data_IF_604228388842
#
_entry.id   IF_604228388842
#
_cell.length_a   1.000
_cell.length_b   1.000
_cell.length_c   1.000
_cell.angle_alpha   90.00
_cell.angle_beta   90.00
_cell.angle_gamma   90.00
#
_symmetry.space_group_name_H-M   'P 1'
#
loop_
_entity.id
_entity.type
_entity.pdbx_description
1 polymer ?
#
# COMPACT_ATOMS: atom_id res chain seq x y z
N UNK A 1 33.93 20.45 -6.32
CA UNK A 1 33.40 19.38 -5.68
C UNK A 1 32.27 18.78 -6.06
N UNK A 2 31.88 17.72 -7.10
CA UNK A 2 30.41 17.35 -7.21
C UNK A 2 29.69 16.81 -5.80
N UNK A 3 28.87 17.25 -5.17
CA UNK A 3 27.83 16.70 -3.93
C UNK A 3 28.03 15.52 -4.30
N UNK A 4 28.25 14.39 -3.08
CA UNK A 4 27.97 12.82 -3.24
C UNK A 4 26.09 12.73 -3.32
N UNK A 5 26.01 12.34 -4.43
CA UNK A 5 24.27 11.90 -4.40
C UNK A 5 23.88 10.99 -3.48
N UNK A 6 24.44 10.12 -3.04
CA UNK A 6 24.44 9.03 -1.72
C UNK A 6 23.86 9.73 -0.67
N UNK A 7 22.96 10.27 -0.35
CA UNK A 7 22.50 10.83 1.41
C UNK A 7 22.30 9.46 2.24
N UNK A 8 22.87 9.36 2.90
CA UNK A 8 22.67 8.39 4.32
C UNK A 8 21.34 8.65 4.92
N UNK A 9 20.54 8.85 4.36
CA UNK A 9 18.90 9.00 5.41
C UNK A 9 17.83 7.90 4.93
N UNK A 10 17.61 7.39 6.03
CA UNK A 10 16.85 6.05 6.17
C UNK A 10 15.43 6.65 4.98
N UNK A 11 15.10 5.81 4.16
CA UNK A 11 13.52 6.55 3.34
C UNK A 11 14.09 7.15 2.04
N UNK A 12 15.12 7.83 1.81
CA UNK A 12 15.09 9.40 1.00
C UNK A 12 15.62 8.18 -0.70
N UNK A 13 14.99 8.55 -1.59
CA UNK A 13 14.99 8.04 -2.84
C UNK A 13 16.18 7.92 -3.05
N UNK A 14 16.79 7.03 -3.93
CA UNK A 14 18.27 7.32 -4.34
C UNK A 14 17.99 7.39 -6.16
N UNK A 15 19.25 8.79 -6.47
CA UNK A 15 18.13 8.72 -7.93
C UNK A 15 18.65 7.85 -8.84
N UNK A 16 19.09 6.67 -8.86
CA UNK A 16 18.38 5.44 -9.79
C UNK A 16 18.30 4.63 -8.75
N UNK A 17 17.17 3.43 -9.16
CA UNK A 17 16.55 2.25 -8.22
C UNK A 17 17.28 1.12 -9.25
N UNK A 18 18.84 1.05 -9.40
CA UNK A 18 19.20 0.26 -10.80
C UNK A 18 19.45 -1.39 -10.40
N UNK A 19 18.44 -2.14 -11.01
CA UNK A 19 18.46 -3.70 -11.31
C UNK A 19 16.78 -4.05 -10.95
N UNK A 20 16.15 -3.13 -10.76
CA UNK A 20 14.83 -2.47 -10.20
C UNK A 20 13.54 -2.72 -11.46
N UNK A 21 14.41 -2.79 -12.51
CA UNK A 21 13.32 -2.29 -14.22
C UNK A 21 12.45 -2.98 -14.42
N UNK A 22 12.65 -4.65 -14.12
CA UNK A 22 11.51 -5.40 -14.42
C UNK A 22 10.81 -5.28 -13.22
N UNK A 23 10.51 -5.40 -11.90
CA UNK A 23 9.61 -5.07 -11.06
C UNK A 23 8.64 -4.13 -11.40
N UNK A 24 9.43 -2.88 -11.57
CA UNK A 24 8.58 -1.68 -11.69
C UNK A 24 7.30 -1.81 -13.35
N UNK A 25 8.26 -2.33 -14.04
CA UNK A 25 7.46 -2.85 -15.27
C UNK A 25 6.41 -3.77 -15.04
N UNK A 26 6.85 -5.11 -14.44
CA UNK A 26 5.46 -6.01 -13.91
C UNK A 26 4.32 -5.51 -13.08
N UNK A 27 5.09 -4.07 -12.29
CA UNK A 27 4.13 -3.67 -11.54
C UNK A 27 3.07 -2.71 -12.35
N UNK A 28 3.60 -2.45 -13.20
CA UNK A 28 3.13 -0.50 -14.17
C UNK A 28 2.38 -1.15 -14.74
N UNK A 29 2.66 -2.61 -15.59
CA UNK A 29 1.64 -3.58 -16.17
C UNK A 29 0.88 -4.40 -14.95
N UNK A 30 0.50 -4.59 -13.99
CA UNK A 30 -0.31 -4.70 -13.28
C UNK A 30 -1.14 -3.35 -13.07
N UNK A 31 -1.34 -2.29 -12.57
CA UNK A 31 -1.71 -1.13 -12.99
C UNK A 31 -3.16 -1.16 -14.33
N UNK A 32 -2.08 -1.87 -15.08
CA UNK A 32 -2.73 -1.15 -16.56
C UNK A 32 -3.43 -2.31 -17.09
N UNK A 33 -3.40 -3.66 -17.06
CA UNK A 33 -4.23 -4.45 -17.65
C UNK A 33 -5.20 -5.60 -16.49
N UNK A 34 -4.92 -4.63 -15.12
CA UNK A 34 -6.97 -4.87 -14.33
C UNK A 34 -6.60 -6.23 -13.46
N UNK A 35 -7.54 -6.95 -13.28
CA UNK A 35 -7.77 -8.04 -12.62
C UNK A 35 -6.94 -9.22 -13.12
N UNK A 36 -6.25 -10.06 -12.47
CA UNK A 36 -5.54 -11.19 -12.83
C UNK A 36 -4.40 -11.15 -13.43
N UNK A 37 -3.72 -9.78 -13.54
CA UNK A 37 -2.63 -9.63 -14.53
C UNK A 37 -1.51 -9.57 -13.83
N UNK A 38 -0.20 -10.11 -14.17
CA UNK A 38 1.11 -10.20 -12.89
C UNK A 38 1.36 -8.65 -12.45
N UNK A 39 1.89 -8.65 -11.34
CA UNK A 39 2.04 -7.07 -10.81
C UNK A 39 1.33 -7.01 -10.23
N UNK A 40 -0.23 -7.66 -9.95
CA UNK A 40 -1.22 -6.77 -9.00
C UNK A 40 -0.86 -7.44 -7.62
N UNK A 41 -0.35 -8.42 -7.50
CA UNK A 41 -0.28 -9.01 -5.94
C UNK A 41 1.21 -9.55 -6.33
N UNK A 42 2.64 -8.41 -5.10
CA UNK A 42 3.63 -8.64 -5.43
C UNK A 42 4.30 -9.01 -3.74
N UNK A 43 4.77 -10.13 -3.50
CA UNK A 43 5.80 -10.26 -2.61
C UNK A 43 7.56 -9.82 -2.39
N UNK A 44 7.59 -8.82 -2.38
CA UNK A 44 9.12 -8.11 -2.24
C UNK A 44 9.63 -8.74 -0.97
N UNK A 45 10.79 -9.52 -1.39
CA UNK A 45 11.82 -10.61 -0.59
C UNK A 45 12.96 -9.84 -0.85
N UNK A 46 13.78 -10.15 0.35
CA UNK A 46 15.25 -9.52 0.22
C UNK A 46 16.14 -9.45 1.90
N UNK A 47 17.31 -9.36 1.91
CA UNK A 47 18.01 -9.21 3.05
C UNK A 47 17.40 -7.55 3.95
N UNK A 48 17.97 -8.10 4.69
CA UNK A 48 18.02 -6.31 5.83
C UNK A 48 19.14 -5.75 4.88
N UNK A 49 18.18 -4.02 4.64
CA UNK A 49 19.04 -3.41 3.91
C UNK A 49 18.95 -3.40 2.26
N UNK A 50 18.59 -4.52 1.71
CA UNK A 50 18.47 -4.40 0.16
C UNK A 50 17.51 -3.04 -0.55
N UNK A 51 16.98 -2.46 0.20
CA UNK A 51 15.94 -1.34 -0.59
C UNK A 51 14.64 -1.64 -0.88
N UNK A 52 14.18 -2.85 0.17
CA UNK A 52 12.66 -3.42 0.07
C UNK A 52 11.70 -2.24 0.14
N UNK A 53 11.87 -1.20 1.62
CA UNK A 53 11.01 -0.16 1.60
C UNK A 53 11.14 1.15 0.52
N UNK A 54 12.44 1.09 0.03
CA UNK A 54 12.74 2.08 -0.94
C UNK A 54 12.00 2.03 -2.46
N UNK A 55 11.91 0.39 -2.46
CA UNK A 55 11.03 -0.09 -3.51
C UNK A 55 9.83 -0.02 -3.54
N UNK A 56 9.36 -0.46 -2.03
CA UNK A 56 7.87 -0.11 -1.80
C UNK A 56 7.52 1.17 -1.87
N UNK A 57 7.95 2.38 -1.81
CA UNK A 57 7.85 3.69 -1.98
C UNK A 57 7.52 4.27 -3.24
N UNK A 58 8.61 3.92 -4.02
CA UNK A 58 8.49 4.43 -5.71
C UNK A 58 7.22 3.43 -5.98
N UNK A 59 7.04 2.04 -5.82
CA UNK A 59 5.40 1.65 -6.26
C UNK A 59 4.25 2.34 -5.88
N UNK A 60 4.13 2.79 -4.56
CA UNK A 60 3.50 3.55 -4.26
C UNK A 60 3.45 5.02 -4.76
N UNK A 61 4.41 5.90 -4.98
CA UNK A 61 4.28 7.19 -6.30
C UNK A 61 3.71 6.69 -7.48
N UNK A 62 4.19 5.54 -8.12
CA UNK A 62 4.03 5.09 -9.43
C UNK A 62 2.23 5.13 -9.80
N UNK A 63 1.86 4.20 -8.39
CA UNK A 63 0.46 4.08 -8.31
C UNK A 63 -0.42 5.44 -7.96
N UNK A 64 0.20 6.34 -7.33
CA UNK A 64 -0.33 7.66 -6.85
C UNK A 64 -0.42 8.71 -8.65
N UNK A 65 0.44 8.76 -9.23
CA UNK A 65 0.69 9.09 -10.11
C UNK A 65 -0.47 9.11 -11.30
N UNK A 66 -1.12 7.37 -11.25
CA UNK A 66 -1.70 6.83 -12.06
C UNK A 66 -3.26 7.16 -11.07
N UNK A 67 -3.22 7.85 -10.42
CA UNK A 67 -4.71 8.23 -9.55
C UNK A 67 -5.04 6.99 -8.88
N UNK A 68 -4.52 6.22 -8.83
CA UNK A 68 -5.11 5.01 -7.15
C UNK A 68 -4.40 5.27 -6.14
N UNK A 69 -5.37 5.09 -5.35
CA UNK A 69 -5.95 5.07 -3.97
C UNK A 69 -4.38 4.18 -3.55
N UNK A 70 -3.67 5.13 -2.83
CA UNK A 70 -2.78 4.41 -1.42
C UNK A 70 -2.82 4.36 -0.16
N UNK A 71 -2.64 2.96 0.09
CA UNK A 71 -3.08 2.78 1.42
C UNK A 71 -1.50 1.96 2.31
N UNK A 72 -1.21 2.68 2.87
CA UNK A 72 0.39 2.18 2.97
C UNK A 72 0.52 2.10 4.84
N UNK A 73 0.83 0.83 5.03
CA UNK A 73 1.27 0.32 6.36
C UNK A 73 2.08 -0.22 7.27
N UNK A 74 2.42 -0.65 7.88
CA UNK A 74 3.75 -1.60 8.85
C UNK A 74 2.88 -2.64 9.25
N UNK A 75 3.08 -3.83 8.64
CA UNK A 75 2.18 -4.95 9.40
C UNK A 75 2.95 -5.43 10.75
N UNK A 76 1.28 -5.15 11.76
CA UNK A 76 1.54 -5.41 13.10
C UNK A 76 0.41 -5.63 13.41
N UNK A 77 -0.30 -6.22 14.75
CA UNK A 77 -1.34 -6.56 15.15
C UNK A 77 -2.56 -5.54 14.87
N UNK A 78 -3.35 -5.79 14.19
CA UNK A 78 -5.08 -5.04 14.11
C UNK A 78 -4.12 -4.12 12.72
N UNK A 79 -4.20 -5.35 11.70
CA UNK A 79 -3.66 -4.67 10.54
C UNK A 79 -5.18 -4.25 10.02
N UNK A 80 -5.65 -5.24 9.58
CA UNK A 80 -6.79 -4.99 9.23
C UNK A 80 -7.73 -3.97 9.36
N UNK A 81 -7.56 -3.67 10.69
CA UNK A 81 -8.65 -2.65 11.57
C UNK A 81 -8.11 -1.06 10.79
N UNK A 82 -7.21 -0.84 11.07
CA UNK A 82 -6.27 0.09 10.76
C UNK A 82 -6.24 0.37 9.22
N UNK A 83 -5.87 -0.74 7.79
CA UNK A 83 -6.71 -0.71 6.64
C UNK A 83 -8.60 -0.23 6.46
N UNK A 84 -8.92 -0.91 7.18
CA UNK A 84 -10.66 0.16 7.17
C UNK A 84 -10.62 1.14 7.91
N UNK A 85 -9.87 1.71 8.61
CA UNK A 85 -9.95 2.88 9.20
C UNK A 85 -9.48 3.98 7.98
N UNK A 86 -8.55 3.23 7.29
CA UNK A 86 -7.85 3.98 5.80
C UNK A 86 -8.90 4.37 4.91
N UNK A 87 -9.80 3.27 5.08
CA UNK A 87 -10.54 3.14 3.64
C UNK A 87 -11.88 4.83 3.69
N UNK A 88 -12.41 4.17 5.44
CA UNK A 88 -13.10 5.08 5.95
C UNK A 88 -12.70 6.40 6.20
N UNK A 89 -11.73 7.13 5.90
CA UNK A 89 -11.01 7.92 5.88
C UNK A 89 -10.85 8.54 4.25
N UNK A 90 -11.90 9.91 4.32
CA UNK A 90 -11.54 10.55 2.81
C UNK A 90 -10.44 11.34 2.55
N UNK A 91 -9.32 11.05 3.59
CA UNK A 91 -8.02 11.80 2.86
C UNK A 91 -7.57 11.02 1.67
N UNK A 92 -6.57 11.68 0.75
CA UNK A 92 -5.78 10.55 0.08
C UNK A 92 -4.69 10.50 1.24
N UNK A 93 -4.24 9.54 1.42
CA UNK A 93 -3.14 8.73 2.34
C UNK A 93 -2.07 8.86 1.16
N UNK A 94 -1.77 9.92 1.07
CA UNK A 94 -0.09 10.80 0.64
C UNK A 94 0.53 10.49 1.86
N UNK A 95 0.88 9.15 2.08
CA UNK A 95 2.61 8.77 3.00
C UNK A 95 3.07 10.05 3.81
N UNK A 96 3.53 10.02 4.62
CA UNK A 96 4.67 10.00 5.52
C UNK A 96 4.28 9.94 6.69
N UNK A 97 4.18 9.35 7.68
CA UNK A 97 5.31 9.36 9.11
C UNK A 97 4.10 10.85 9.61
N UNK A 98 3.00 10.00 10.73
CA UNK A 98 2.54 10.40 11.70
C UNK A 98 1.27 10.12 11.82
N UNK A 99 0.79 9.25 11.67
CA UNK A 99 -0.51 8.47 12.26
C UNK A 99 -0.19 8.22 13.76
N UNK A 100 -0.93 9.82 14.51
CA UNK A 100 -1.15 9.51 15.71
C UNK A 100 -3.06 8.61 15.92
N UNK A 101 -2.90 7.73 16.68
CA UNK A 101 -3.94 6.99 17.01
C UNK A 101 -5.13 7.36 17.18
N UNK A 102 -5.67 8.05 17.10
CA UNK A 102 -7.09 8.65 17.62
C UNK A 102 -8.12 9.19 16.57
N UNK A 103 -7.79 8.98 15.22
CA UNK A 103 -8.73 10.53 14.60
C UNK A 103 -9.40 9.12 13.62
N UNK A 104 -9.05 7.46 13.41
CA UNK A 104 -9.29 6.44 12.25
C UNK A 104 -10.82 5.76 13.52
N UNK A 105 -10.88 5.89 14.92
CA UNK A 105 -11.53 4.57 15.34
C UNK A 105 -12.71 4.96 15.29
N UNK A 106 -13.12 6.42 15.57
CA UNK A 106 -15.09 6.40 15.36
C UNK A 106 -15.43 6.25 13.81
N UNK A 107 -15.07 6.06 13.02
CA UNK A 107 -15.44 5.51 11.64
C UNK A 107 -15.29 4.05 11.76
N UNK A 108 -14.66 3.49 11.78
CA UNK A 108 -14.61 1.77 12.05
C UNK A 108 -15.31 1.37 13.18
N UNK A 109 -15.85 1.87 14.31
CA UNK A 109 -16.98 1.64 15.12
C UNK A 109 -18.10 1.94 14.70
N UNK A 110 -18.56 2.99 13.89
CA UNK A 110 -19.74 3.20 12.81
C UNK A 110 -19.39 2.12 11.68
N UNK A 111 -18.91 1.95 11.04
CA UNK A 111 -18.75 0.62 9.94
C UNK A 111 -19.07 -0.76 10.29
N UNK A 112 -18.55 -0.89 11.29
CA UNK A 112 -18.50 -2.29 12.43
C UNK A 112 -20.01 -2.61 12.40
N UNK A 113 -20.68 -1.69 13.59
CA UNK A 113 -22.14 -1.32 13.50
C UNK A 113 -23.17 -1.53 12.74
N UNK A 114 -22.54 -0.98 11.45
CA UNK A 114 -23.12 -1.77 10.01
C UNK A 114 -23.27 -3.13 9.92
N UNK A 115 -22.25 -3.62 10.39
CA UNK A 115 -21.77 -5.06 9.52
C UNK A 115 -21.20 -4.77 8.65
N UNK A 116 -20.23 -3.73 8.01
CA UNK A 116 -19.64 -3.37 6.85
C UNK A 116 -18.49 -4.54 6.87
N UNK A 117 -17.78 -4.96 6.48
CA UNK A 117 -16.35 -5.89 5.93
C UNK A 117 -15.28 -5.04 5.75
N UNK A 118 -14.00 -5.77 5.79
CA UNK A 118 -13.50 -4.87 4.93
C UNK A 118 -13.35 -4.74 3.52
N UNK A 119 -14.02 -5.84 3.00
CA UNK A 119 -14.31 -6.35 1.56
C UNK A 119 -15.41 -4.93 1.31
N UNK A 120 -16.69 -4.67 1.33
CA UNK A 120 -17.63 -3.51 2.06
C UNK A 120 -16.81 -2.70 1.31
N UNK A 121 -16.02 -2.49 2.53
CA UNK A 121 -14.95 -0.63 2.70
C UNK A 121 -14.59 -0.92 1.21
N UNK A 122 -13.64 -1.93 0.82
CA UNK A 122 -12.90 -1.27 -0.82
C UNK A 122 -13.93 -1.35 -2.01
N UNK A 123 -14.78 -1.87 -1.73
CA UNK A 123 -15.91 -1.72 -2.36
C UNK A 123 -16.09 -0.39 -3.01
N UNK A 124 -17.16 0.09 -2.24
CA UNK A 124 -17.11 1.61 -1.50
C UNK A 124 -16.18 2.42 -1.77
N UNK A 125 -15.19 2.51 -2.19
CA UNK A 125 -13.87 3.17 -2.22
C UNK A 125 -13.55 3.29 -3.51
N UNK A 126 -13.77 2.02 -4.16
CA UNK A 126 -13.48 1.53 -6.00
C UNK A 126 -14.57 2.46 -6.59
N UNK A 127 -15.79 2.34 -6.01
CA UNK A 127 -16.98 3.04 -6.54
C UNK A 127 -16.40 4.59 -6.51
N UNK A 128 -16.24 5.09 -5.68
CA UNK A 128 -15.56 6.39 -5.93
C UNK A 128 -14.37 6.95 -6.39
N UNK A 129 -13.54 5.98 -6.61
CA UNK A 129 -12.72 6.45 -7.61
C UNK A 129 -12.73 6.23 -8.64
N UNK A 130 -13.50 5.43 -9.86
CA UNK A 130 -14.26 5.19 -10.96
C UNK A 130 -13.20 4.79 -11.72
N UNK A 131 -13.86 4.40 -13.53
CA UNK A 131 -13.21 3.33 -13.99
C UNK A 131 -11.58 3.48 -14.18
N UNK A 132 -10.89 2.07 -14.24
CA UNK A 132 -10.03 2.36 -14.50
C UNK A 132 -8.55 2.77 -13.36
N UNK A 133 -9.42 2.74 -12.18
CA UNK A 133 -8.24 3.16 -11.28
C UNK A 133 -8.71 2.03 -9.52
N UNK A 134 -7.89 1.97 -8.90
CA UNK A 134 -7.57 1.10 -7.98
C UNK A 134 -7.36 1.46 -6.51
N UNK A 135 -7.18 0.65 -5.58
CA UNK A 135 -6.55 0.82 -4.42
C UNK A 135 -5.12 0.10 -4.47
N UNK A 136 -4.23 0.53 -3.93
CA UNK A 136 -2.78 0.27 -3.65
C UNK A 136 -2.46 -0.20 -2.27
N UNK A 137 -2.65 -1.68 -1.59
CA UNK A 137 -2.63 -1.80 -0.18
C UNK A 137 -0.60 -2.07 -0.22
N UNK A 138 -0.11 -1.01 0.28
CA UNK A 138 1.73 -1.10 0.22
C UNK A 138 1.55 -1.77 1.98
N UNK A 139 2.16 -3.16 2.48
CA UNK A 139 2.55 -3.45 3.84
C UNK A 139 4.08 -3.76 3.79
N UNK A 140 4.34 -3.08 4.62
CA UNK A 140 6.02 -2.87 4.71
C UNK A 140 5.99 -4.10 6.13
N UNK A 141 6.93 -5.17 6.19
CA UNK A 141 7.49 -5.62 7.04
C UNK A 141 6.05 -7.16 7.28
N UNK A 142 6.08 -7.34 6.36
CA UNK A 142 4.73 -8.19 6.66
C UNK A 142 4.88 -9.46 6.98
N UNK A 143 6.38 -10.02 7.57
CA UNK A 143 6.31 -10.98 8.12
C UNK A 143 5.97 -10.80 9.98
N UNK A 144 5.18 -9.65 10.23
CA UNK A 144 4.74 -9.16 11.62
C UNK A 144 3.59 -9.19 11.73
N UNK A 145 2.85 -9.49 10.38
CA UNK A 145 1.07 -9.68 10.25
C UNK A 145 0.99 -11.47 10.74
N UNK A 146 -0.54 -11.31 11.04
CA UNK A 146 -1.02 -12.58 11.55
C UNK A 146 -1.39 -13.33 10.32
N UNK A 147 -0.83 -14.64 9.95
CA UNK A 147 -1.82 -15.45 8.95
C UNK A 147 -3.32 -15.14 8.74
N UNK A 148 -3.80 -15.20 9.86
CA UNK A 148 -5.02 -14.97 8.98
C UNK A 148 -5.46 -13.57 8.67
N UNK A 149 -4.52 -11.96 8.95
CA UNK A 149 -4.12 -11.14 8.44
C UNK A 149 -4.05 -10.78 6.89
N UNK A 150 -3.01 -11.52 7.01
CA UNK A 150 -2.80 -11.68 5.59
C UNK A 150 -3.49 -12.90 4.38
N UNK A 151 -4.06 -13.95 5.04
CA UNK A 151 -5.69 -14.66 4.14
C UNK A 151 -6.56 -13.45 3.93
N UNK A 152 -6.98 -12.69 4.56
CA UNK A 152 -8.00 -11.80 4.84
C UNK A 152 -8.20 -10.83 3.65
N UNK A 153 -6.15 -10.48 3.52
CA UNK A 153 -5.82 -9.32 2.29
C UNK A 153 -6.04 -9.88 1.11
N UNK A 154 -5.76 -11.36 0.96
CA UNK A 154 -5.26 -12.27 0.16
C UNK A 154 -6.90 -12.46 -0.80
N UNK A 155 -8.05 -12.23 -0.12
CA UNK A 155 -9.26 -12.62 -0.21
C UNK A 155 -9.54 -11.16 -1.11
N UNK A 156 -9.03 -10.48 -0.17
CA UNK A 156 -9.59 -9.00 -1.22
C UNK A 156 -9.20 -8.62 -2.90
N UNK A 157 -7.98 -9.41 -3.00
CA UNK A 157 -7.65 -9.37 -4.24
C UNK A 157 -8.34 -10.26 -5.34
N UNK A 158 -9.38 -11.26 -4.74
CA UNK A 158 -10.12 -11.93 -5.64
C UNK A 158 -11.55 -10.80 -6.03
#
# INVERSE_FOLDING_TARGET
MNPNPFKPTAGKRPPMLIGRESVIEDFEEGLDNGAGAPGRLMLITGNRGCGKTVLLRELQRLASERGWAVISDSASLGLCDRLADALCSNKPVVTSMEFGPSFGRMSVEAARAKGETLRGLVNERLKKLGPGKGILFAIDEAQSASIEELAALAVLYQ
#
